data_IF_053370344272
#
_entry.id   IF_053370344272
#
_cell.length_a   1.000
_cell.length_b   1.000
_cell.length_c   1.000
_cell.angle_alpha   90.00
_cell.angle_beta   90.00
_cell.angle_gamma   90.00
#
_symmetry.space_group_name_H-M   'P 1'
#
loop_
_entity.id
_entity.type
_entity.pdbx_description
1 polymer ?
#
# COMPACT_ATOMS: atom_id res chain seq x y z
N UNK A 1 8.99 -15.80 17.74
CA UNK A 1 8.74 -15.20 16.33
C UNK A 1 7.39 -15.80 15.61
N UNK A 2 6.91 -14.72 15.08
CA UNK A 2 5.45 -14.92 14.47
C UNK A 2 4.95 -15.96 13.77
N UNK A 3 4.15 -16.54 13.58
CA UNK A 3 4.04 -17.64 12.59
C UNK A 3 3.74 -16.28 10.98
N UNK A 4 3.86 -17.02 9.52
CA UNK A 4 3.66 -16.33 8.89
C UNK A 4 2.72 -16.96 8.17
N UNK A 5 1.09 -16.07 8.22
CA UNK A 5 0.04 -15.92 7.80
C UNK A 5 0.06 -16.59 6.22
N UNK A 6 -0.28 -17.67 5.89
CA UNK A 6 -1.11 -17.88 4.59
C UNK A 6 -2.34 -16.77 3.93
N UNK A 7 -0.86 -16.16 2.38
CA UNK A 7 -2.31 -15.24 1.88
C UNK A 7 -2.98 -16.27 0.66
N UNK A 8 -3.94 -15.68 0.03
CA UNK A 8 -4.65 -16.28 -1.19
C UNK A 8 -2.99 -15.78 -2.45
N UNK A 9 -2.93 -16.63 -3.38
CA UNK A 9 -2.54 -16.31 -4.78
C UNK A 9 -2.38 -14.84 -5.09
N UNK A 10 -3.36 -14.05 -5.10
CA UNK A 10 -3.63 -13.00 -5.84
C UNK A 10 -3.12 -11.71 -4.68
N UNK A 11 -3.11 -11.83 -3.48
CA UNK A 11 -2.45 -11.13 -2.31
C UNK A 11 -0.81 -11.58 -2.38
N UNK A 12 -0.50 -12.76 -2.33
CA UNK A 12 1.07 -12.48 -2.80
C UNK A 12 1.74 -12.46 -3.57
N UNK A 13 0.88 -12.36 -5.09
CA UNK A 13 1.15 -11.60 -6.42
C UNK A 13 1.81 -9.92 -6.53
N UNK A 14 1.03 -9.58 -5.46
CA UNK A 14 1.14 -7.93 -4.84
C UNK A 14 2.81 -7.74 -4.84
N UNK A 15 3.48 -8.94 -3.93
CA UNK A 15 5.04 -8.82 -3.51
C UNK A 15 5.41 -8.81 -4.81
N UNK A 16 6.71 -8.57 -4.81
CA UNK A 16 8.26 -8.84 -5.41
C UNK A 16 8.20 -10.29 -5.13
N UNK A 17 8.30 -10.90 -6.18
CA UNK A 17 8.48 -12.32 -6.07
C UNK A 17 8.02 -13.45 -5.29
N UNK A 18 6.80 -12.87 -4.70
CA UNK A 18 5.86 -13.58 -3.76
C UNK A 18 6.48 -13.19 -2.46
N UNK A 19 7.87 -12.51 -2.10
CA UNK A 19 8.31 -12.49 -0.90
C UNK A 19 7.36 -11.60 -0.23
N UNK A 20 6.99 -11.74 1.39
CA UNK A 20 6.48 -11.43 2.41
C UNK A 20 7.13 -11.61 3.74
N UNK A 21 6.88 -11.19 4.65
CA UNK A 21 6.95 -11.15 6.02
C UNK A 21 5.59 -10.69 6.98
N UNK A 22 5.10 -11.86 7.68
CA UNK A 22 3.84 -11.37 8.74
C UNK A 22 4.94 -10.69 9.70
N UNK A 23 4.30 -9.76 10.34
CA UNK A 23 4.94 -8.86 11.68
C UNK A 23 3.76 -8.56 12.67
N UNK A 24 4.22 -8.58 13.66
CA UNK A 24 3.49 -7.71 15.55
C UNK A 24 4.36 -6.35 15.10
N UNK A 25 3.33 -4.89 15.32
CA UNK A 25 3.91 -3.91 15.33
C UNK A 25 4.09 -3.43 17.33
N UNK A 26 5.32 -3.18 17.30
CA UNK A 26 5.75 -2.98 18.68
C UNK A 26 5.71 -2.07 19.45
N UNK A 27 5.15 -0.92 18.74
CA UNK A 27 4.62 0.19 18.44
C UNK A 27 3.64 0.98 17.79
N UNK A 28 3.07 2.06 17.84
CA UNK A 28 2.70 2.56 16.94
C UNK A 28 3.24 2.97 15.66
N UNK A 29 2.82 3.07 14.25
CA UNK A 29 3.29 2.81 13.43
C UNK A 29 2.91 4.08 12.32
N UNK A 30 3.06 4.49 11.81
CA UNK A 30 2.64 5.60 10.76
C UNK A 30 2.92 5.14 9.48
N UNK A 31 1.60 5.16 8.34
CA UNK A 31 1.73 4.63 7.22
C UNK A 31 0.78 5.67 6.18
N UNK A 32 1.21 5.47 4.93
CA UNK A 32 0.47 6.34 4.11
C UNK A 32 -0.03 5.70 2.95
N UNK A 33 -1.16 6.16 2.64
CA UNK A 33 -2.00 5.34 1.39
C UNK A 33 -2.75 6.64 0.49
N UNK A 34 -2.00 6.45 -0.43
CA UNK A 34 -2.77 7.32 -1.94
C UNK A 34 -3.91 6.67 -2.47
N UNK A 35 -4.74 7.48 -2.65
CA UNK A 35 -5.82 7.20 -3.16
C UNK A 35 -6.65 8.51 -4.54
N UNK A 36 -8.33 7.83 -5.14
CA UNK A 36 -8.64 8.90 -5.64
C UNK A 36 -9.32 8.57 -6.68
N UNK A 37 -10.44 8.68 -7.29
CA UNK A 37 -11.42 8.93 -8.43
C UNK A 37 -12.53 7.48 -7.03
N UNK A 38 -12.61 6.04 -7.84
CA UNK A 38 -13.12 5.24 -7.07
C UNK A 38 -12.13 4.29 -6.01
N UNK A 39 -11.13 4.44 -5.89
CA UNK A 39 -10.35 4.03 -4.64
C UNK A 39 -10.47 5.01 -3.42
N UNK A 40 -11.13 4.40 -2.62
CA UNK A 40 -11.66 4.87 -0.68
C UNK A 40 -9.98 5.15 -0.29
N UNK A 41 -9.78 5.88 0.96
CA UNK A 41 -9.20 5.69 2.16
C UNK A 41 -9.28 4.31 2.76
N UNK A 42 -10.05 3.63 2.96
CA UNK A 42 -10.14 2.21 3.97
C UNK A 42 -9.43 1.10 2.89
N UNK A 43 -8.60 1.32 1.98
CA UNK A 43 -8.64 -0.11 0.83
C UNK A 43 -7.16 -0.33 1.71
N UNK A 44 -6.68 -1.60 1.18
CA UNK A 44 -5.59 -2.59 1.94
C UNK A 44 -4.39 -2.36 2.09
N UNK A 45 -4.02 -1.28 0.80
CA UNK A 45 -2.55 -0.96 0.47
C UNK A 45 -1.79 0.12 0.65
N UNK A 46 -1.20 0.34 1.96
CA UNK A 46 -0.14 1.22 2.39
C UNK A 46 1.24 1.34 1.89
N UNK A 47 2.31 2.25 2.00
CA UNK A 47 3.79 2.14 2.42
C UNK A 47 3.88 3.37 3.65
N UNK A 48 5.26 2.92 4.25
CA UNK A 48 5.70 3.93 4.97
C UNK A 48 6.29 5.55 4.73
N UNK A 49 6.27 5.53 3.41
CA UNK A 49 6.86 6.72 2.97
C UNK A 49 5.99 7.71 2.29
N UNK A 50 5.66 9.13 2.55
CA UNK A 50 4.62 9.73 1.97
C UNK A 50 4.75 10.03 1.05
N UNK A 51 4.03 10.37 -0.16
CA UNK A 51 3.47 10.98 -1.22
C UNK A 51 4.47 12.23 -1.80
N UNK A 52 5.49 11.93 -2.86
CA UNK A 52 5.91 13.13 -3.18
C UNK A 52 5.40 13.91 -4.29
N UNK A 53 4.64 12.88 -4.74
CA UNK A 53 4.08 13.54 -6.23
C UNK A 53 3.21 12.45 -7.30
N UNK A 54 2.04 12.37 -8.00
CA UNK A 54 1.28 11.44 -8.65
C UNK A 54 1.92 10.31 -9.13
N UNK A 55 3.37 11.45 -10.20
CA UNK A 55 3.95 10.73 -10.90
C UNK A 55 4.51 9.27 -10.37
N UNK A 56 5.48 9.54 -9.22
CA UNK A 56 6.11 9.05 -8.58
C UNK A 56 5.55 7.71 -7.39
N UNK A 57 5.00 8.17 -7.07
CA UNK A 57 3.80 7.38 -6.18
C UNK A 57 3.20 6.00 -7.64
N UNK A 58 2.65 6.50 -8.55
CA UNK A 58 2.48 6.04 -9.32
C UNK A 58 3.88 4.72 -9.94
N UNK A 59 5.15 5.06 -10.34
CA UNK A 59 6.11 4.09 -10.48
C UNK A 59 6.42 3.29 -9.58
N UNK A 60 7.02 3.94 -8.31
CA UNK A 60 6.69 3.41 -7.02
C UNK A 60 6.24 2.12 -6.56
N UNK A 61 4.92 2.60 -6.23
CA UNK A 61 3.49 1.70 -6.07
C UNK A 61 2.93 0.92 -7.34
N UNK A 62 3.89 0.97 -8.24
CA UNK A 62 3.49 0.46 -9.44
C UNK A 62 1.49 -0.07 -9.59
N UNK A 63 1.31 1.39 -9.75
CA UNK A 63 -0.04 1.62 -10.07
C UNK A 63 -0.43 1.88 -11.85
N UNK A 64 -1.38 0.63 -11.68
CA UNK A 64 -1.84 0.60 -13.85
C UNK A 64 -2.26 1.86 -13.73
N UNK A 65 -2.09 2.52 -14.92
CA UNK A 65 -2.98 3.43 -15.18
C UNK A 65 -4.99 3.20 -15.56
N UNK A 66 -4.97 1.87 -16.01
CA UNK A 66 -6.14 1.34 -16.22
C UNK A 66 -7.03 0.81 -14.91
N UNK A 67 -6.36 1.11 -13.73
CA UNK A 67 -7.14 1.02 -12.61
C UNK A 67 -7.82 2.52 -12.27
N UNK A 68 -7.51 3.71 -12.69
CA UNK A 68 -7.94 4.42 -12.86
C UNK A 68 -8.21 5.77 -11.33
N UNK A 69 -7.47 5.07 -10.58
CA UNK A 69 -6.58 5.46 -9.32
C UNK A 69 -6.32 6.73 -10.09
N UNK A 70 -6.37 8.12 -9.26
CA UNK A 70 -6.22 8.95 -9.75
C UNK A 70 -4.64 9.98 -8.60
N UNK A 71 -4.91 9.13 -7.72
CA UNK A 71 -3.66 9.14 -6.45
C UNK A 71 -3.88 11.00 -5.91
N UNK A 72 -5.30 11.33 -5.96
CA UNK A 72 -5.43 12.35 -5.78
C UNK A 72 -4.91 13.43 -4.21
N UNK A 73 -5.40 11.69 -3.25
CA UNK A 73 -5.42 11.99 -2.10
C UNK A 73 -4.26 11.35 -1.60
N UNK A 74 -3.58 11.07 -0.20
CA UNK A 74 -3.00 10.69 0.42
C UNK A 74 -3.89 10.96 2.09
N UNK A 75 -4.24 9.42 2.94
CA UNK A 75 -4.23 9.34 3.84
C UNK A 75 -3.21 9.41 4.57
N UNK A 76 -2.77 9.94 6.15
CA UNK A 76 -1.81 9.33 6.99
C UNK A 76 -2.43 8.42 7.65
N UNK A 77 -2.14 7.47 7.84
CA UNK A 77 -2.88 6.59 9.04
C UNK A 77 -1.96 5.79 9.84
N UNK A 78 -2.37 5.78 11.50
CA UNK A 78 -1.43 5.69 12.56
C UNK A 78 -2.06 4.35 12.94
N UNK A 79 -0.95 3.15 12.68
CA UNK A 79 -1.56 1.86 13.07
C UNK A 79 -0.94 1.48 14.48
N UNK A 80 -1.78 0.90 15.69
CA UNK A 80 -1.52 0.78 16.55
C UNK A 80 -0.77 -0.30 16.91
N UNK A 81 0.18 0.15 18.12
CA UNK A 81 0.75 -1.20 18.52
C UNK A 81 -0.03 -2.85 18.88
N UNK A 82 0.83 -3.49 18.72
CA UNK A 82 0.12 -5.23 18.91
C UNK A 82 -0.71 -5.59 17.22
N UNK A 83 -0.69 -4.43 15.98
CA UNK A 83 -1.39 -4.92 14.92
C UNK A 83 -0.57 -6.00 14.17
N UNK A 84 -1.23 -7.40 13.95
CA UNK A 84 -0.55 -8.13 12.53
C UNK A 84 -0.59 -7.23 11.46
N UNK A 85 1.14 -7.18 10.30
CA UNK A 85 0.55 -7.06 9.40
C UNK A 85 1.41 -7.85 8.49
N UNK A 86 1.33 -8.13 6.71
CA UNK A 86 2.19 -8.15 6.28
C UNK A 86 3.08 -7.44 5.32
N UNK A 87 4.02 -7.74 5.18
CA UNK A 87 4.85 -6.27 4.58
C UNK A 87 5.98 -7.07 3.61
N UNK A 88 5.98 -6.86 2.66
CA UNK A 88 7.12 -6.62 1.90
C UNK A 88 6.99 -5.97 0.62
N UNK A 89 8.00 -6.26 -0.57
CA UNK A 89 8.24 -4.91 -1.35
C UNK A 89 7.18 -5.27 -2.90
N UNK A 90 6.52 -3.90 -3.27
CA UNK A 90 5.60 -4.29 -4.58
C UNK A 90 6.36 -4.88 -5.50
N UNK A 91 5.72 -5.62 -6.27
CA UNK A 91 6.02 -6.46 -7.41
C UNK A 91 5.39 -5.08 -8.52
N UNK A 92 6.49 -5.44 -9.71
CA UNK A 92 6.37 -5.25 -10.62
C UNK A 92 4.76 -5.07 -11.62
N UNK A 93 4.39 -4.50 -12.62
CA UNK A 93 3.21 -4.34 -13.34
C UNK A 93 3.80 -4.23 -14.66
N UNK A 94 2.29 -4.26 -15.14
CA UNK A 94 2.63 -4.11 -16.68
C UNK A 94 1.28 -3.78 -17.41
N UNK A 95 1.65 -2.34 -17.98
CA UNK A 95 0.15 -1.45 -18.57
C UNK A 95 -0.68 -2.33 -19.75
N UNK A 96 -1.32 -2.14 -19.69
CA UNK A 96 -2.01 -2.67 -21.35
C UNK A 96 -0.83 -2.81 -22.28
N UNK A 97 -0.12 -1.82 -22.53
CA UNK A 97 0.61 -1.15 -23.38
C UNK A 97 1.82 -1.75 -23.55
N UNK A 98 2.38 -2.76 -22.31
CA UNK A 98 3.21 -3.39 -22.28
C UNK A 98 4.35 -2.78 -21.08
N UNK A 99 4.13 -1.22 -21.07
CA UNK A 99 4.76 -0.81 -20.12
C UNK A 99 5.39 -1.28 -18.78
N UNK A 100 6.31 -1.34 -18.13
CA UNK A 100 7.01 -2.39 -17.27
C UNK A 100 6.93 -0.70 -16.59
N UNK A 101 6.07 -0.79 -14.99
CA UNK A 101 6.02 -0.74 -13.73
C UNK A 101 6.93 -1.63 -12.52
N UNK A 102 8.17 -0.82 -12.29
CA UNK A 102 8.86 -2.00 -11.38
C UNK A 102 8.84 -2.35 -10.39
N UNK A 103 7.82 -1.44 -9.80
CA UNK A 103 7.77 -1.22 -8.35
C UNK A 103 8.23 -0.83 -7.51
N UNK A 104 8.93 -1.75 -6.41
CA UNK A 104 9.33 -1.75 -5.39
C UNK A 104 9.49 -0.49 -4.23
N UNK A 105 8.41 0.10 -4.16
CA UNK A 105 7.71 0.56 -2.95
C UNK A 105 7.94 -0.77 -2.01
N UNK A 106 8.23 -0.12 -0.52
CA UNK A 106 8.10 -1.24 0.95
C UNK A 106 6.42 -0.68 0.38
N UNK A 107 5.71 -2.49 0.72
CA UNK A 107 4.08 -2.40 0.69
C UNK A 107 3.75 -2.96 2.25
N UNK A 108 2.72 -2.52 2.90
CA UNK A 108 2.20 -2.80 3.85
C UNK A 108 0.66 -3.20 3.24
N UNK A 109 0.01 -4.70 3.63
CA UNK A 109 -1.13 -5.18 3.76
C UNK A 109 -1.60 -4.93 4.87
N UNK A 110 -2.68 -3.95 5.36
CA UNK A 110 -3.43 -3.79 6.70
C UNK A 110 -4.65 -4.51 6.77
N UNK A 111 -5.01 -5.20 7.71
CA UNK A 111 -5.58 -6.10 8.51
C UNK A 111 -7.38 -5.80 7.71
N UNK A 112 -7.99 -6.68 7.49
CA UNK A 112 -9.29 -6.99 7.02
C UNK A 112 -10.26 -5.75 7.66
N UNK A 113 -11.01 -5.23 7.46
CA UNK A 113 -11.82 -4.09 7.58
C UNK A 113 -11.12 -3.23 9.16
N UNK A 114 -9.79 -2.76 8.98
CA UNK A 114 -8.89 -2.12 9.38
C UNK A 114 -9.77 -0.67 10.21
N UNK A 115 -9.71 -0.01 11.42
CA UNK A 115 -10.86 0.89 11.96
C UNK A 115 -10.55 2.22 10.99
N UNK A 116 -11.12 3.08 10.47
CA UNK A 116 -10.83 4.02 9.92
C UNK A 116 -10.85 5.33 10.95
N UNK A 117 -11.51 5.13 12.16
CA UNK A 117 -10.28 5.96 12.85
C UNK A 117 -8.90 6.21 13.35
N UNK A 118 -7.72 4.81 12.64
CA UNK A 118 -6.32 5.23 12.39
C UNK A 118 -6.05 6.27 11.08
N UNK A 119 -7.08 6.82 10.56
CA UNK A 119 -6.88 7.78 9.70
C UNK A 119 -6.61 9.01 10.57
N UNK A 120 -5.54 9.74 10.69
CA UNK A 120 -5.16 11.28 11.72
C UNK A 120 -5.68 12.18 10.63
N UNK A 121 -5.41 12.14 9.20
CA UNK A 121 -5.56 13.13 8.50
C UNK A 121 -5.60 12.78 6.64
N UNK A 122 -5.96 13.51 5.77
CA UNK A 122 -5.72 13.47 4.46
C UNK A 122 -5.47 14.92 3.82
N UNK A 123 -4.43 14.63 2.82
CA UNK A 123 -4.31 15.63 2.29
C UNK A 123 -3.99 15.52 0.49
N UNK A 124 -4.26 16.43 -0.36
CA UNK A 124 -3.83 16.38 -1.67
C UNK A 124 -2.45 16.24 -2.00
N UNK A 125 -1.87 15.39 -2.78
CA UNK A 125 -1.17 14.96 -2.97
C UNK A 125 -1.11 15.96 -4.68
N UNK A 126 0.28 16.69 -5.06
CA UNK A 126 0.67 17.17 -5.89
C UNK A 126 0.98 16.41 -7.56
N UNK A 127 0.22 16.73 -8.34
CA UNK A 127 0.22 16.51 -9.67
C UNK A 127 1.64 15.79 -10.32
#
# INVERSE_FOLDING_TARGET
>A
MVEKQELPSWLIDTYKEGVYRTVVTNEDITVYRSFGYNAEAGGAFATSSPAVNRIQTKVDSAILPEWKNTLRYEAEIVIPKGTTLNIGRVGEQFTMSGTRLAGDADQFLLPQNWDLNWIKSIREVKP
#
